data_IF_964787307894
#
_entry.id   IF_964787307894
#
_cell.length_a   1.000
_cell.length_b   1.000
_cell.length_c   1.000
_cell.angle_alpha   90.00
_cell.angle_beta   90.00
_cell.angle_gamma   90.00
#
_symmetry.space_group_name_H-M   'P 1'
#
loop_
_entity.id
_entity.type
_entity.pdbx_description
1 polymer ?
#
# COMPACT_ATOMS: atom_id res chain seq x y z
N UNK A 1 9.38 -18.61 -9.45
CA UNK A 1 10.05 -19.76 -9.17
C UNK A 1 10.74 -19.68 -8.40
N UNK A 2 11.29 -19.31 -7.38
CA UNK A 2 12.33 -19.44 -5.85
C UNK A 2 13.74 -20.15 -6.57
N UNK A 3 14.69 -19.62 -7.65
CA UNK A 3 15.77 -20.87 -7.45
C UNK A 3 17.17 -19.97 -6.85
N UNK A 4 17.10 -20.97 -5.47
CA UNK A 4 18.17 -20.48 -4.76
C UNK A 4 18.51 -19.20 -4.21
N UNK A 5 17.37 -18.66 -3.31
CA UNK A 5 17.99 -17.43 -2.51
C UNK A 5 17.20 -18.15 -1.17
N UNK A 6 18.18 -18.57 -0.27
CA UNK A 6 18.54 -18.29 1.20
C UNK A 6 17.59 -17.14 2.07
N UNK A 7 17.79 -15.60 1.36
CA UNK A 7 17.75 -14.52 1.97
C UNK A 7 16.06 -14.55 1.80
N UNK A 8 15.57 -13.79 2.84
CA UNK A 8 13.94 -13.59 2.65
C UNK A 8 14.02 -12.25 1.42
N UNK A 9 12.81 -12.71 0.73
CA UNK A 9 12.90 -11.76 -0.56
C UNK A 9 11.27 -10.53 -0.29
N UNK A 10 11.59 -9.75 -0.83
CA UNK A 10 10.37 -8.72 -0.65
C UNK A 10 10.34 -8.16 -2.23
N UNK A 11 9.47 -8.22 -2.49
CA UNK A 11 9.00 -8.16 -4.08
C UNK A 11 8.44 -5.88 -3.97
N UNK A 12 8.50 -5.76 -4.35
CA UNK A 12 8.10 -4.13 -4.66
C UNK A 12 7.62 -3.80 -6.44
N UNK A 13 6.43 -3.50 -6.97
CA UNK A 13 6.56 -3.73 -8.50
C UNK A 13 4.91 -2.69 -8.80
N UNK A 14 4.48 -2.16 -7.98
CA UNK A 14 3.38 -1.23 -8.24
C UNK A 14 2.28 -2.09 -8.18
N UNK A 15 2.29 -3.11 -7.50
CA UNK A 15 1.04 -4.09 -6.71
C UNK A 15 0.17 -3.52 -6.34
N UNK A 16 -1.26 -4.53 -6.80
CA UNK A 16 -2.30 -4.14 -6.19
C UNK A 16 -2.26 -5.07 -5.43
N UNK A 17 -3.44 -5.48 -4.50
CA UNK A 17 -3.52 -6.37 -3.21
C UNK A 17 -3.46 -7.73 -3.56
N UNK A 18 -4.20 -7.93 -4.67
CA UNK A 18 -4.51 -8.90 -5.48
C UNK A 18 -3.52 -9.85 -5.91
N UNK A 19 -2.77 -8.97 -7.01
CA UNK A 19 -1.49 -8.96 -7.42
C UNK A 19 -0.38 -9.69 -6.81
N UNK A 20 -0.21 -8.41 -5.11
CA UNK A 20 0.82 -8.84 -3.95
C UNK A 20 0.49 -10.35 -3.34
N UNK A 21 -0.86 -11.17 -3.43
CA UNK A 21 -1.60 -12.25 -2.64
C UNK A 21 -0.63 -13.40 -3.45
N UNK A 22 -1.13 -13.49 -5.33
CA UNK A 22 -0.38 -13.73 -6.27
C UNK A 22 0.87 -14.52 -6.22
N UNK A 23 1.69 -13.06 -6.25
CA UNK A 23 3.34 -13.14 -5.52
C UNK A 23 3.18 -13.85 -4.69
N UNK A 24 2.57 -13.45 -3.13
CA UNK A 24 2.83 -14.37 -1.35
C UNK A 24 2.85 -15.86 -2.15
N UNK A 25 1.37 -16.07 -2.79
CA UNK A 25 0.60 -17.72 -2.42
C UNK A 25 1.51 -18.31 -3.82
N UNK A 26 2.19 -18.00 -4.80
CA UNK A 26 3.40 -18.91 -5.82
C UNK A 26 4.65 -18.77 -4.86
N UNK A 27 5.14 -18.27 -3.97
CA UNK A 27 5.93 -18.53 -3.22
C UNK A 27 7.22 -17.41 -4.38
N UNK A 28 6.60 -16.74 -4.95
CA UNK A 28 7.69 -16.05 -5.83
C UNK A 28 8.33 -14.46 -5.14
N UNK A 29 7.73 -14.18 -4.15
CA UNK A 29 8.02 -13.59 -2.86
C UNK A 29 8.09 -13.92 -1.30
N UNK A 30 8.92 -13.54 -0.45
CA UNK A 30 8.22 -13.84 1.38
C UNK A 30 7.39 -12.71 1.50
N UNK A 31 7.46 -11.43 1.65
CA UNK A 31 6.82 -10.50 1.16
C UNK A 31 6.67 -9.27 0.22
N UNK A 32 5.55 -8.36 0.21
CA UNK A 32 5.51 -7.30 -0.72
C UNK A 32 5.41 -6.07 0.22
N UNK A 33 6.38 -5.37 -0.72
CA UNK A 33 6.01 -3.98 -0.26
C UNK A 33 5.42 -2.77 -1.19
N UNK A 34 4.71 -1.65 -0.47
CA UNK A 34 3.29 -0.70 -1.14
C UNK A 34 4.27 0.57 -0.48
N UNK A 35 4.55 1.24 -1.92
CA UNK A 35 4.98 2.63 -1.61
C UNK A 35 3.82 3.30 -1.42
N UNK A 36 3.55 3.73 -3.20
CA UNK A 36 2.23 4.91 -3.40
C UNK A 36 1.03 4.41 -2.58
N UNK A 37 0.45 3.77 -2.50
CA UNK A 37 -0.38 3.18 -1.55
C UNK A 37 -0.68 3.15 0.08
N UNK A 38 0.99 3.24 0.48
CA UNK A 38 1.25 3.97 1.59
C UNK A 38 1.01 5.30 1.95
N UNK A 39 1.66 6.27 0.78
CA UNK A 39 1.59 7.62 0.96
C UNK A 39 0.04 8.33 1.54
N UNK A 40 -0.85 7.39 0.53
CA UNK A 40 -2.37 7.84 0.69
C UNK A 40 -3.36 7.36 2.23
N UNK A 41 -2.59 6.19 2.22
CA UNK A 41 -2.91 5.06 2.84
C UNK A 41 -2.44 4.52 4.18
N UNK A 42 -2.19 5.68 5.21
CA UNK A 42 -1.88 5.23 6.66
C UNK A 42 -1.76 3.99 7.24
N UNK A 43 -3.18 3.71 7.24
CA UNK A 43 -4.27 2.39 7.96
C UNK A 43 -4.28 1.73 6.63
N UNK A 44 -3.30 1.25 5.44
CA UNK A 44 -3.17 0.46 4.50
C UNK A 44 -3.02 -0.68 4.61
N UNK A 45 -2.56 -1.61 6.12
CA UNK A 45 -2.63 -2.80 6.66
C UNK A 45 -4.19 -3.29 7.35
N UNK A 46 -4.66 -2.18 7.58
CA UNK A 46 -6.05 -2.32 7.96
C UNK A 46 -6.89 -2.62 6.98
N UNK A 47 -7.01 -1.47 5.84
CA UNK A 47 -7.89 -1.42 5.19
C UNK A 47 -7.87 -2.77 4.33
N UNK A 48 -6.59 -3.51 3.98
CA UNK A 48 -6.39 -4.47 3.30
C UNK A 48 -7.14 -5.66 4.07
N UNK A 49 -7.07 -5.68 5.73
CA UNK A 49 -7.75 -6.96 6.36
C UNK A 49 -8.89 -6.60 6.56
N UNK A 50 -9.55 -5.69 6.64
CA UNK A 50 -11.13 -5.79 6.36
C UNK A 50 -11.64 -5.20 5.11
N UNK A 51 -10.98 -5.04 3.95
CA UNK A 51 -11.33 -4.81 2.33
C UNK A 51 -11.87 -3.52 2.72
N UNK A 52 -11.40 -2.92 2.92
CA UNK A 52 -11.85 -1.42 3.08
C UNK A 52 -11.72 0.09 1.93
N UNK A 53 -12.50 0.50 1.47
CA UNK A 53 -11.63 1.48 0.22
C UNK A 53 -10.25 2.30 0.59
N UNK A 54 -9.65 2.05 -0.93
CA UNK A 54 -8.51 2.84 -0.60
C UNK A 54 -8.95 4.31 -1.14
N UNK A 55 -7.63 5.32 -0.32
CA UNK A 55 -7.63 6.46 -1.01
C UNK A 55 -7.58 6.63 -2.29
N UNK A 56 -7.68 7.40 -3.27
CA UNK A 56 -6.97 7.85 -4.37
C UNK A 56 -5.38 7.95 -4.25
N UNK A 57 -4.98 7.83 -5.28
CA UNK A 57 -3.56 7.61 -5.22
C UNK A 57 -2.57 8.90 -5.27
N UNK A 58 -1.75 9.52 -4.39
CA UNK A 58 -1.20 11.08 -4.17
C UNK A 58 -0.55 11.50 -5.39
N UNK A 59 -0.77 12.21 -5.81
CA UNK A 59 -0.74 13.01 -7.37
C UNK A 59 1.43 13.26 -7.17
N UNK A 60 1.85 13.01 -8.73
CA UNK A 60 3.58 12.66 -8.39
C UNK A 60 4.05 13.98 -8.16
N UNK A 61 3.41 15.37 -8.35
CA UNK A 61 3.67 16.48 -8.35
C UNK A 61 3.94 16.59 -6.41
N UNK A 62 3.06 16.29 -5.66
CA UNK A 62 2.59 16.17 -4.46
C UNK A 62 4.36 15.33 -3.35
N UNK A 63 4.76 14.30 -4.22
CA UNK A 63 6.35 13.22 -3.30
C UNK A 63 7.45 13.48 -4.23
N UNK A 64 7.41 14.69 -5.04
CA UNK A 64 8.64 14.85 -6.24
C UNK A 64 9.06 16.57 -6.12
N UNK A 65 8.16 17.42 -6.24
CA UNK A 65 8.29 18.65 -5.90
C UNK A 65 8.72 19.59 -4.40
N UNK A 66 9.27 19.48 -4.00
CA UNK A 66 9.99 20.28 -3.08
C UNK A 66 9.27 21.77 -2.60
N UNK A 67 8.75 22.17 -3.35
CA UNK A 67 7.50 23.22 -3.42
C UNK A 67 6.68 22.89 -2.86
N UNK A 68 5.37 21.65 -3.12
CA UNK A 68 4.32 21.63 -2.73
C UNK A 68 4.75 21.30 -0.97
N UNK A 69 5.48 21.17 -0.39
CA UNK A 69 5.82 21.71 1.14
C UNK A 69 5.26 19.96 2.11
N UNK A 70 3.97 19.99 2.72
CA UNK A 70 4.25 18.86 3.31
C UNK A 70 2.60 18.17 2.99
N UNK A 71 1.96 19.17 1.52
CA UNK A 71 1.05 18.79 0.64
C UNK A 71 1.05 17.46 0.21
N UNK A 72 0.38 16.44 0.92
CA UNK A 72 -0.22 15.14 0.48
C UNK A 72 0.83 14.65 1.16
N UNK A 73 1.50 14.32 2.40
CA UNK A 73 2.59 14.18 3.39
C UNK A 73 1.65 13.90 4.47
N UNK A 74 1.31 14.27 4.98
CA UNK A 74 0.54 14.50 6.50
C UNK A 74 -0.81 14.57 6.60
N UNK A 75 -1.55 14.84 5.67
CA UNK A 75 -3.02 14.92 5.51
C UNK A 75 -3.99 13.76 5.11
N UNK A 76 -3.66 12.72 5.16
CA UNK A 76 -4.74 11.48 4.99
C UNK A 76 -4.81 11.23 6.47
N UNK A 77 -5.70 10.71 6.70
CA UNK A 77 -6.66 10.32 8.02
C UNK A 77 -6.32 8.44 7.92
N UNK A 78 -6.52 8.04 8.94
CA UNK A 78 -7.31 6.34 9.18
C UNK A 78 -8.69 6.32 8.33
N UNK A 79 -9.26 5.36 7.37
CA UNK A 79 -10.90 4.90 7.86
C UNK A 79 -11.21 4.92 8.74
N UNK A 80 -12.24 5.92 8.93
CA UNK A 80 -13.63 6.00 9.95
C UNK A 80 -14.71 5.43 8.92
N UNK A 81 -14.90 3.79 10.20
CA UNK A 81 -15.98 3.62 9.64
C UNK A 81 -17.36 4.14 10.60
N UNK A 82 -17.92 4.58 9.36
CA UNK A 82 -19.23 4.93 9.49
C UNK A 82 -20.04 3.99 10.55
N UNK A 83 -20.20 4.34 11.52
CA UNK A 83 -21.57 3.58 12.32
C UNK A 83 -22.84 3.19 11.47
N UNK A 84 -23.02 2.01 11.17
CA UNK A 84 -24.49 1.65 10.27
C UNK A 84 -25.55 2.33 11.49
N UNK A 85 -26.44 3.59 10.96
CA UNK A 85 -27.61 3.67 11.55
C UNK A 85 -28.61 2.54 11.68
N UNK A 86 -28.57 1.79 12.42
CA UNK A 86 -29.99 0.90 12.60
C UNK A 86 -31.37 1.52 12.93
#
# INVERSE_FOLDING_TARGET
MKRSVTATLIANNSLTRDAAEGVLRSGAADLVGFVRLFLSNPDLVERFQNDWPLNDLVPHEHYWDAHMGDVGYNMYNPYIKQQESS
#
